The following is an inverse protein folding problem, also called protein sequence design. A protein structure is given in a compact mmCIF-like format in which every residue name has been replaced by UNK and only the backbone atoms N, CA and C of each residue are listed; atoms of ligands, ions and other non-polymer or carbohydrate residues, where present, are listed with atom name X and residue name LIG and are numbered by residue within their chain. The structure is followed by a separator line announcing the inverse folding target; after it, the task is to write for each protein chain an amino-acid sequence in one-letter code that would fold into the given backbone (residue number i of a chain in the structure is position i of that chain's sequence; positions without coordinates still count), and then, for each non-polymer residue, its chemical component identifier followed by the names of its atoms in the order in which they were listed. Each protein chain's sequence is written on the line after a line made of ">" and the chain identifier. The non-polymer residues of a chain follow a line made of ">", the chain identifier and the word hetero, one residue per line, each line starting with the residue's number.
data_IF_051715483341
#
_entry.id   IF_051715483341
#
_cell.length_a   1.000
_cell.length_b   1.000
_cell.length_c   1.000
_cell.angle_alpha   90.00
_cell.angle_beta   90.00
_cell.angle_gamma   90.00
#
_symmetry.space_group_name_H-M   'P 1'
#
loop_
_entity.id
_entity.type
_entity.pdbx_description
1 polymer ?
#
# COMPACT_ATOMS: atom_id res chain seq x y z
N UNK A 1 33.82 -24.86 68.63
CA UNK A 1 32.58 -24.71 68.26
C UNK A 1 32.76 -24.23 66.68
N UNK A 2 32.00 -25.13 66.19
CA UNK A 2 31.72 -25.60 64.79
C UNK A 2 31.27 -24.75 63.98
N UNK A 3 32.02 -24.08 63.03
CA UNK A 3 32.05 -23.23 61.58
C UNK A 3 30.53 -24.07 60.76
N UNK A 4 29.69 -23.68 60.52
CA UNK A 4 28.92 -23.96 59.59
C UNK A 4 28.71 -23.39 57.92
N UNK A 5 28.96 -24.05 57.34
CA UNK A 5 29.11 -23.48 56.10
C UNK A 5 27.97 -23.27 55.49
N UNK A 6 26.94 -22.41 54.93
CA UNK A 6 25.82 -22.55 54.32
C UNK A 6 26.00 -22.87 52.57
N UNK A 7 25.50 -23.80 51.89
CA UNK A 7 25.88 -23.87 51.08
C UNK A 7 24.78 -23.43 50.44
N UNK A 8 24.76 -21.82 49.60
CA UNK A 8 23.31 -21.65 48.90
C UNK A 8 23.52 -22.02 47.56
N UNK A 9 22.52 -22.75 47.19
CA UNK A 9 22.11 -23.89 46.04
C UNK A 9 21.20 -22.67 45.21
N UNK A 10 22.00 -21.99 43.74
CA UNK A 10 21.68 -21.25 43.24
C UNK A 10 20.92 -22.13 42.03
N UNK A 11 19.50 -22.25 42.45
CA UNK A 11 18.63 -23.52 40.97
C UNK A 11 18.52 -22.27 39.78
N UNK A 12 19.67 -22.84 39.14
CA UNK A 12 19.18 -21.87 37.50
C UNK A 12 18.10 -22.35 36.97
N UNK A 13 16.97 -21.68 36.95
CA UNK A 13 15.97 -22.33 36.19
C UNK A 13 15.89 -21.73 34.94
N UNK A 14 16.56 -22.97 34.10
CA UNK A 14 16.49 -22.83 32.95
C UNK A 14 15.16 -22.78 32.30
N UNK A 15 14.72 -21.78 32.06
CA UNK A 15 13.61 -21.01 31.39
C UNK A 15 13.63 -21.67 30.39
N UNK A 16 12.36 -22.73 29.69
CA UNK A 16 12.26 -23.15 27.99
C UNK A 16 12.78 -21.89 27.22
N UNK A 17 13.76 -21.58 26.11
CA UNK A 17 13.87 -20.99 25.60
C UNK A 17 12.62 -20.80 24.87
N UNK A 18 11.86 -20.13 24.79
CA UNK A 18 10.22 -19.77 23.40
C UNK A 18 10.86 -19.59 22.24
N UNK A 19 10.74 -20.52 21.47
CA UNK A 19 11.45 -20.23 19.92
C UNK A 19 10.32 -19.23 19.45
N UNK A 20 10.89 -17.87 19.45
CA UNK A 20 10.04 -16.80 19.20
C UNK A 20 9.40 -17.35 17.63
N UNK A 21 7.96 -17.30 17.44
CA UNK A 21 7.20 -17.17 16.66
C UNK A 21 8.06 -16.56 15.20
N UNK A 22 8.13 -17.35 14.43
CA UNK A 22 8.29 -16.72 12.66
C UNK A 22 6.84 -15.13 12.69
N UNK A 23 8.21 -14.26 12.49
CA UNK A 23 7.42 -12.70 12.90
C UNK A 23 6.34 -13.27 11.59
N UNK A 24 4.61 -12.79 11.78
CA UNK A 24 3.83 -12.95 10.54
C UNK A 24 4.29 -11.80 9.98
N UNK A 25 4.39 -12.25 9.00
CA UNK A 25 4.47 -11.11 7.63
C UNK A 25 3.01 -10.43 7.59
N UNK A 26 3.05 -8.92 7.38
CA UNK A 26 2.02 -8.10 6.82
C UNK A 26 0.88 -8.19 5.69
N UNK A 27 0.23 -8.63 6.33
CA UNK A 27 -0.70 -9.36 5.36
C UNK A 27 -1.09 -8.24 4.37
N UNK A 28 -0.68 -7.31 4.23
CA UNK A 28 -0.66 -5.97 3.09
C UNK A 28 -0.02 -6.20 2.03
N UNK A 29 1.18 -6.43 2.54
CA UNK A 29 2.35 -6.92 1.43
C UNK A 29 1.85 -7.66 0.49
N UNK A 30 0.87 -7.89 0.28
CA UNK A 30 0.35 -9.09 -0.49
C UNK A 30 -0.97 -8.76 -1.24
N UNK A 31 -1.31 -7.10 -1.05
CA UNK A 31 -2.82 -6.34 -1.65
C UNK A 31 -2.62 -5.57 -2.50
N UNK A 32 -3.37 -5.80 -3.51
CA UNK A 32 -3.61 -4.39 -4.68
C UNK A 32 -3.43 -2.99 -3.91
N UNK A 33 -3.93 -2.09 -4.82
CA UNK A 33 -4.44 -0.61 -3.97
C UNK A 33 -5.60 -0.79 -3.61
N UNK A 34 -6.62 -1.28 -4.61
CA UNK A 34 -8.23 -1.29 -4.27
C UNK A 34 -8.03 -2.11 -2.95
N UNK A 35 -7.06 -3.39 -2.48
CA UNK A 35 -7.80 -3.89 -1.17
C UNK A 35 -6.42 -3.06 -0.12
N UNK A 36 -5.77 -2.48 -0.27
CA UNK A 36 -4.64 -1.92 0.37
C UNK A 36 -5.97 -0.32 1.34
N UNK A 37 -6.51 0.68 -0.10
CA UNK A 37 -7.76 1.02 0.18
C UNK A 37 -8.76 0.43 1.60
N UNK A 38 -9.07 -0.57 0.94
CA UNK A 38 -10.68 -1.06 1.60
C UNK A 38 -10.02 -1.72 2.95
N UNK A 39 -8.93 -1.89 3.10
CA UNK A 39 -8.80 -2.61 4.40
C UNK A 39 -8.71 -1.73 5.45
N UNK A 40 -8.20 -0.62 5.14
CA UNK A 40 -8.10 0.64 5.81
C UNK A 40 -9.47 1.47 6.20
N UNK A 41 -10.58 0.84 5.42
CA UNK A 41 -11.98 1.11 5.70
C UNK A 41 -12.48 2.20 4.63
N UNK A 42 -11.65 2.86 3.80
CA UNK A 42 -12.17 3.88 2.68
C UNK A 42 -12.87 3.18 1.35
N UNK A 43 -14.00 3.86 0.64
CA UNK A 43 -14.02 3.80 -0.65
C UNK A 43 -13.57 3.64 -1.43
N UNK A 44 -13.31 2.85 -2.66
CA UNK A 44 -12.29 2.80 -3.50
C UNK A 44 -13.26 2.80 -5.15
N UNK A 45 -12.57 3.56 -5.96
CA UNK A 45 -13.49 3.08 -7.68
C UNK A 45 -11.81 2.70 -7.90
N UNK A 46 -11.74 1.93 -8.99
CA UNK A 46 -10.96 1.64 -10.43
C UNK A 46 -12.17 1.73 -10.92
N UNK A 47 -10.88 2.89 -12.26
CA UNK A 47 -11.34 3.70 -13.75
C UNK A 47 -9.88 3.27 -14.32
N UNK A 48 -10.09 3.04 -15.66
CA UNK A 48 -9.37 2.93 -16.61
C UNK A 48 -9.71 4.24 -17.76
N UNK A 49 -8.43 4.69 -18.24
CA UNK A 49 -8.27 6.20 -18.67
C UNK A 49 -7.05 5.64 -20.06
N UNK A 50 -7.88 6.16 -20.78
CA UNK A 50 -7.03 5.44 -22.37
C UNK A 50 -6.67 6.71 -23.00
N UNK A 51 -5.39 6.98 -23.10
CA UNK A 51 -4.54 8.06 -23.52
C UNK A 51 -4.55 8.19 -25.16
N UNK A 52 -4.42 9.14 -25.93
CA UNK A 52 -4.89 9.48 -26.94
C UNK A 52 -3.83 8.15 -28.23
N UNK A 53 -2.60 7.96 -27.51
CA UNK A 53 -1.37 7.18 -28.30
C UNK A 53 -1.68 5.82 -27.72
N UNK A 54 -3.18 5.80 -27.03
CA UNK A 54 -3.17 4.25 -26.44
C UNK A 54 -2.97 3.38 -25.31
N UNK A 55 -2.12 3.61 -24.77
CA UNK A 55 -1.90 3.19 -23.32
C UNK A 55 -3.26 3.51 -22.28
N UNK A 56 -3.58 1.96 -21.56
CA UNK A 56 -4.30 2.06 -20.69
C UNK A 56 -4.16 2.12 -19.06
N UNK A 57 -4.50 3.03 -18.75
CA UNK A 57 -3.59 3.97 -17.14
C UNK A 57 -4.94 3.19 -16.33
N UNK A 58 -4.53 2.68 -15.16
CA UNK A 58 -5.17 2.32 -14.07
C UNK A 58 -5.41 3.44 -12.89
N UNK A 59 -6.27 3.93 -12.77
CA UNK A 59 -6.57 5.53 -12.22
C UNK A 59 -7.35 5.08 -10.85
N UNK A 60 -7.41 5.11 -9.86
CA UNK A 60 -7.32 4.65 -8.02
C UNK A 60 -8.50 6.02 -7.65
N UNK A 61 -9.38 5.86 -7.26
CA UNK A 61 -10.42 7.27 -6.69
C UNK A 61 -11.18 6.57 -5.05
N UNK A 62 -10.24 7.77 -4.05
CA UNK A 62 -11.12 7.68 -2.44
C UNK A 62 -12.19 9.33 -2.66
N UNK A 63 -13.41 8.57 -2.96
CA UNK A 63 -14.42 9.90 -3.19
C UNK A 63 -14.38 10.32 -2.07
N UNK A 64 -14.40 9.62 -0.59
CA UNK A 64 -14.99 10.58 0.74
C UNK A 64 -14.18 9.45 1.31
N UNK A 65 -13.61 10.42 2.50
CA UNK A 65 -13.04 9.72 3.79
C UNK A 65 -14.15 8.49 4.48
N UNK A 66 -13.87 7.51 6.02
CA UNK A 66 -14.39 6.78 6.32
C UNK A 66 -15.95 7.02 7.34
N UNK A 67 -15.51 8.57 7.08
CA UNK A 67 -17.33 8.75 8.39
C UNK A 67 -17.90 9.54 7.81
N UNK A 68 -18.13 9.62 6.19
CA UNK A 68 -18.47 10.89 5.32
C UNK A 68 -19.07 9.92 4.01
N UNK A 69 -20.12 10.87 3.63
CA UNK A 69 -20.95 10.01 1.74
C UNK A 69 -20.32 11.55 1.09
N UNK A 70 -20.21 12.61 1.34
CA UNK A 70 -19.89 13.72 0.44
C UNK A 70 -18.66 13.94 0.05
N UNK A 71 -18.79 14.09 -1.40
CA UNK A 71 -17.51 14.04 -2.24
C UNK A 71 -17.17 15.56 -2.62
N UNK A 72 -15.61 15.82 -1.69
CA UNK A 72 -15.43 16.83 -2.31
C UNK A 72 -14.83 17.74 -3.11
N UNK A 73 -13.49 18.56 -3.28
CA UNK A 73 -13.31 19.41 -4.39
C UNK A 73 -12.24 18.33 -4.61
N UNK A 74 -12.02 17.74 -6.29
CA UNK A 74 -10.71 16.70 -6.17
C UNK A 74 -9.07 17.20 -6.24
N UNK A 75 -8.66 16.69 -5.84
CA UNK A 75 -6.92 16.24 -5.92
C UNK A 75 -6.75 15.01 -6.49
N UNK A 76 -5.68 15.50 -7.49
CA UNK A 76 -4.61 14.53 -7.70
C UNK A 76 -3.76 14.46 -7.24
N UNK A 77 -3.27 13.20 -6.90
CA UNK A 77 -1.40 12.65 -6.26
C UNK A 77 -1.20 11.60 -7.46
N UNK A 78 -0.15 12.41 -8.20
CA UNK A 78 0.98 11.79 -9.09
C UNK A 78 2.46 10.91 -8.33
N UNK A 79 2.40 9.96 -8.15
CA UNK A 79 3.89 9.07 -8.06
C UNK A 79 4.48 9.99 -8.50
N UNK A 80 6.70 9.16 -8.06
CA UNK A 80 7.13 9.86 -8.65
C UNK A 80 8.12 8.44 -9.47
N UNK A 81 9.53 8.87 -9.75
CA UNK A 81 10.06 7.80 -10.44
C UNK A 81 10.11 6.16 -9.92
N UNK A 82 9.75 5.35 -10.82
CA UNK A 82 9.74 4.08 -10.73
C UNK A 82 8.58 3.63 -9.56
N UNK A 83 7.74 4.46 -9.29
CA UNK A 83 6.87 4.08 -8.54
C UNK A 83 5.27 3.75 -8.93
N UNK A 84 4.00 3.77 -8.20
CA UNK A 84 2.60 3.65 -8.18
C UNK A 84 2.00 4.34 -7.27
N UNK A 85 0.62 4.09 -7.69
CA UNK A 85 -0.29 5.30 -6.80
C UNK A 85 -0.29 4.24 -5.57
N UNK A 86 0.38 3.43 -5.04
CA UNK A 86 0.17 2.73 -3.52
C UNK A 86 0.89 3.73 -3.14
N UNK A 87 2.14 4.26 -3.20
CA UNK A 87 3.23 4.84 -2.18
C UNK A 87 1.72 5.99 -1.45
N UNK A 88 0.98 6.24 -2.09
CA UNK A 88 -0.04 7.33 -1.11
C UNK A 88 -1.20 6.63 -0.19
N UNK A 89 -0.95 5.26 0.08
CA UNK A 89 -1.87 4.73 0.86
C UNK A 89 -1.10 3.23 1.56
N UNK A 90 0.22 2.98 1.31
CA UNK A 90 0.71 2.12 2.24
C UNK A 90 0.99 2.31 3.92
N UNK A 91 0.59 3.40 4.42
CA UNK A 91 0.82 3.51 5.73
C UNK A 91 -0.47 3.84 6.22
N UNK A 92 -0.58 3.43 7.74
CA UNK A 92 -1.55 4.05 8.48
C UNK A 92 -2.68 5.31 8.36
N UNK A 93 -3.62 5.36 8.13
CA UNK A 93 -4.66 6.54 7.87
C UNK A 93 -4.56 7.99 8.22
N UNK A 94 -3.61 7.96 9.28
CA UNK A 94 -3.04 9.59 9.54
C UNK A 94 -1.56 9.23 9.35
N UNK A 95 -0.75 8.43 8.39
CA UNK A 95 0.48 9.11 8.20
C UNK A 95 0.47 8.85 6.13
N UNK A 96 -0.81 8.50 5.54
CA UNK A 96 -0.98 8.41 4.23
C UNK A 96 -1.31 9.41 3.66
N UNK A 97 -1.16 9.99 2.96
CA UNK A 97 -1.49 11.47 2.59
C UNK A 97 -3.13 11.65 1.77
N UNK A 98 -3.29 10.44 1.08
CA UNK A 98 -4.04 10.53 0.28
C UNK A 98 -5.72 9.98 1.40
N UNK A 99 -4.83 9.25 2.66
CA UNK A 99 -6.16 8.83 3.89
C UNK A 99 -6.75 10.05 4.55
N UNK A 100 -5.18 11.00 4.46
CA UNK A 100 -5.30 12.20 5.45
C UNK A 100 -6.61 13.31 4.42
N UNK A 101 -6.58 13.40 3.04
CA UNK A 101 -6.89 14.57 2.51
C UNK A 101 -8.37 13.89 2.32
N UNK A 102 -8.87 12.63 2.53
CA UNK A 102 -10.28 11.57 2.21
C UNK A 102 -10.81 12.08 3.26
N UNK A 103 -10.12 12.53 4.33
CA UNK A 103 -11.08 12.47 5.72
C UNK A 103 -11.25 13.85 6.17
N UNK A 104 -10.40 14.62 5.55
CA UNK A 104 -10.41 16.47 5.28
C UNK A 104 -11.65 16.44 4.60
N UNK A 105 -12.40 15.68 3.66
CA UNK A 105 -12.90 15.90 2.77
C UNK A 105 -12.64 16.37 1.31
N UNK A 106 -11.67 16.08 0.73
CA UNK A 106 -10.92 15.90 -0.64
C UNK A 106 -11.71 14.89 -1.47
N UNK A 107 -12.09 14.86 -2.59
CA UNK A 107 -12.08 13.72 -3.68
C UNK A 107 -10.92 13.26 -4.44
N UNK A 108 -10.14 12.27 -3.62
CA UNK A 108 -8.89 12.22 -3.76
C UNK A 108 -8.84 11.18 -5.10
N UNK A 109 -7.92 11.75 -6.12
CA UNK A 109 -7.41 10.68 -7.29
C UNK A 109 -5.96 10.28 -7.45
N UNK A 110 -5.66 8.53 -7.38
CA UNK A 110 -4.60 8.58 -7.62
C UNK A 110 -4.22 8.12 -9.22
N UNK A 111 -2.94 9.00 -9.58
CA UNK A 111 -2.63 9.00 -10.70
C UNK A 111 -1.50 7.73 -11.28
N UNK A 112 -1.69 7.18 -12.32
CA UNK A 112 -0.27 6.10 -12.53
C UNK A 112 0.02 6.56 -13.55
N UNK A 113 1.26 6.36 -14.13
CA UNK A 113 1.89 6.77 -15.56
C UNK A 113 2.06 5.06 -16.47
N UNK A 114 2.21 5.28 -17.51
CA UNK A 114 2.37 4.34 -18.60
C UNK A 114 3.31 3.36 -18.04
N UNK A 115 3.61 1.97 -17.97
CA UNK A 115 4.68 0.73 -17.30
C UNK A 115 4.39 0.72 -16.36
N UNK A 116 3.98 1.44 -15.57
CA UNK A 116 4.23 0.89 -14.06
C UNK A 116 3.31 -0.42 -13.29
N UNK A 117 3.07 -1.23 -12.66
CA UNK A 117 2.40 -2.43 -12.36
C UNK A 117 0.82 -1.98 -12.48
N UNK A 118 0.09 -0.85 -12.46
CA UNK A 118 -1.09 -0.67 -13.17
C UNK A 118 -1.62 0.13 -14.34
N UNK A 119 -0.30 0.29 -14.81
CA UNK A 119 -0.42 1.17 -16.16
C UNK A 119 0.38 0.47 -17.53
N UNK A 120 0.79 -1.25 -17.44
CA UNK A 120 1.25 -1.69 -18.31
C UNK A 120 0.30 -2.14 -19.22
N UNK A 121 -0.61 -1.48 -20.02
CA UNK A 121 -1.58 -2.27 -20.82
C UNK A 121 -1.53 -1.33 -21.54
N UNK A 122 -1.85 -1.47 -23.39
CA UNK A 122 -2.19 -0.67 -24.03
C UNK A 122 -3.06 -1.56 -25.04
N UNK A 123 -3.54 -0.56 -25.92
CA UNK A 123 -4.92 -1.04 -26.93
C UNK A 123 -4.14 -1.90 -28.48
N UNK A 124 -3.16 -2.19 -28.22
CA UNK A 124 -2.49 -2.61 -29.31
C UNK A 124 -1.49 -3.42 -29.07
N UNK A 125 -0.44 -3.29 -28.17
CA UNK A 125 1.00 -3.50 -28.25
C UNK A 125 1.30 -4.75 -27.04
N UNK A 126 1.68 -5.75 -26.73
CA UNK A 126 1.67 -6.36 -25.56
C UNK A 126 2.98 -6.39 -25.34
N UNK A 127 3.25 -5.67 -23.61
CA UNK A 127 4.07 -4.87 -23.10
C UNK A 127 5.38 -5.92 -22.57
N UNK A 128 4.94 -7.07 -23.15
CA UNK A 128 6.30 -8.47 -22.67
C UNK A 128 7.03 -8.98 -24.55
N UNK A 129 6.32 -8.64 -25.14
CA UNK A 129 6.48 -8.99 -26.74
C UNK A 129 7.17 -7.80 -27.41
N UNK A 130 5.96 -6.84 -27.52
CA UNK A 130 5.95 -6.03 -28.66
C UNK A 130 7.42 -4.60 -28.38
N UNK A 131 8.04 -4.50 -28.91
CA UNK A 131 9.32 -3.30 -28.33
C UNK A 131 8.35 -1.92 -28.54
N UNK A 132 7.76 -1.80 -29.07
CA UNK A 132 7.21 -0.26 -29.85
C UNK A 132 5.88 -0.24 -28.55
N UNK A 133 5.62 -0.87 -27.51
CA UNK A 133 5.00 -0.61 -26.19
C UNK A 133 5.75 0.12 -25.18
N UNK A 134 7.33 0.19 -25.58
CA UNK A 134 8.22 0.83 -24.47
C UNK A 134 8.62 2.26 -25.06
N UNK A 135 8.46 2.35 -26.74
CA UNK A 135 8.05 3.86 -27.04
C UNK A 135 7.24 4.70 -26.76
N UNK A 136 7.98 5.67 -26.10
CA UNK A 136 6.89 6.57 -25.60
C UNK A 136 7.27 7.86 -26.23
N UNK A 137 7.26 8.09 -27.46
CA UNK A 137 7.65 9.38 -28.28
C UNK A 137 7.36 9.42 -29.47
#
# INVERSE_FOLDING_TARGET
>A
MTFGFSVFLILLLCHPITVSKVPKFDPECNYNITQLIQSKGYPCEEHKVITNDGYILGVFRIPHGRNSSSTGRPVLLQHGLLDAATTWVLNFPDQSLAFILADVGYDVWLGNIRGNRYSRAHVKYNPNHDEAFWDFS
#
